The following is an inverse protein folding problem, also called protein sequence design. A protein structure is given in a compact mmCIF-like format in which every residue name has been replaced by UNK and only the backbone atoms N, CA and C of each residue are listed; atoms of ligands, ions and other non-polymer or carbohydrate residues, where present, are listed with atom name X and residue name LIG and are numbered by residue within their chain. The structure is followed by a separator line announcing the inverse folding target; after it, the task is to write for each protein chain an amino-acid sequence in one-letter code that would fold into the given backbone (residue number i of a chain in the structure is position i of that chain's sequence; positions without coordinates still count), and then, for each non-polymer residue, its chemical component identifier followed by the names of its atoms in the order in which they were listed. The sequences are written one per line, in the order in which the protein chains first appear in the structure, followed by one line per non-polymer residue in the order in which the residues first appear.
data_IF_541715439679
#
_entry.id   IF_541715439679
#
_cell.length_a   1.000
_cell.length_b   1.000
_cell.length_c   1.000
_cell.angle_alpha   90.00
_cell.angle_beta   90.00
_cell.angle_gamma   90.00
#
_symmetry.space_group_name_H-M   'P 1'
#
loop_
_entity.id
_entity.type
_entity.pdbx_description
1 polymer ?
#
# COMPACT_ATOMS: atom_id res chain seq x y z
N UNK A 1 34.64 -56.92 -11.95
CA UNK A 1 33.79 -56.60 -12.60
C UNK A 1 32.97 -55.20 -11.91
N UNK A 2 32.74 -54.21 -13.06
CA UNK A 2 32.12 -53.50 -12.94
C UNK A 2 30.62 -53.27 -12.60
N UNK A 3 30.11 -52.29 -11.66
CA UNK A 3 28.72 -51.99 -11.73
C UNK A 3 29.35 -50.19 -11.27
N UNK A 4 29.05 -49.17 -12.17
CA UNK A 4 28.75 -47.77 -12.17
C UNK A 4 27.47 -47.81 -11.95
N UNK A 5 26.93 -46.99 -10.25
CA UNK A 5 25.90 -46.09 -10.04
C UNK A 5 26.04 -44.59 -10.07
N UNK A 6 25.48 -44.35 -11.58
CA UNK A 6 25.10 -42.65 -11.84
C UNK A 6 23.96 -42.51 -10.70
N UNK A 7 24.55 -41.15 -10.05
CA UNK A 7 23.74 -40.53 -9.19
C UNK A 7 22.99 -39.27 -10.50
N UNK A 8 21.65 -39.46 -10.68
CA UNK A 8 20.95 -38.60 -11.57
C UNK A 8 20.62 -37.24 -10.57
N UNK A 9 21.18 -36.25 -11.07
CA UNK A 9 20.77 -34.57 -10.58
C UNK A 9 19.39 -34.48 -10.76
N UNK A 10 18.46 -34.32 -9.97
CA UNK A 10 17.20 -33.83 -10.14
C UNK A 10 17.62 -32.12 -10.21
N UNK A 11 17.66 -31.53 -11.27
CA UNK A 11 17.27 -30.12 -11.60
C UNK A 11 15.86 -29.39 -11.24
N UNK A 12 15.66 -29.10 -10.49
CA UNK A 12 14.26 -28.22 -10.24
C UNK A 12 14.12 -26.76 -11.00
N UNK A 13 13.25 -27.49 -11.82
CA UNK A 13 13.08 -26.29 -12.94
C UNK A 13 11.71 -25.35 -12.21
N UNK A 14 11.69 -25.04 -11.43
CA UNK A 14 11.03 -23.75 -11.06
C UNK A 14 10.36 -23.08 -12.76
N UNK A 15 9.09 -23.17 -12.21
CA UNK A 15 8.52 -22.40 -13.85
C UNK A 15 8.64 -20.84 -13.29
N UNK A 16 8.90 -19.72 -13.75
CA UNK A 16 8.57 -18.72 -14.01
C UNK A 16 7.47 -18.38 -14.98
N UNK A 17 6.29 -18.40 -14.07
CA UNK A 17 4.89 -17.91 -14.43
C UNK A 17 5.26 -16.45 -14.83
N UNK A 18 5.33 -15.78 -16.19
CA UNK A 18 5.77 -14.66 -17.01
C UNK A 18 3.92 -14.68 -16.93
N UNK A 19 3.35 -13.83 -15.86
CA UNK A 19 1.97 -13.49 -15.88
C UNK A 19 1.55 -12.13 -16.86
N UNK A 20 1.57 -11.95 -18.35
CA UNK A 20 0.82 -10.91 -18.89
C UNK A 20 -0.20 -10.65 -19.17
N UNK A 21 -0.79 -9.68 -18.16
CA UNK A 21 -2.12 -9.37 -18.41
C UNK A 21 -2.27 -8.77 -19.17
N UNK A 22 -2.87 -9.03 -20.72
CA UNK A 22 -3.23 -8.69 -21.77
C UNK A 22 -5.10 -8.53 -21.79
N UNK A 23 -5.02 -7.33 -21.11
CA UNK A 23 -6.68 -6.34 -21.35
C UNK A 23 -6.38 -6.05 -22.77
N UNK A 24 -7.20 -6.39 -23.04
CA UNK A 24 -7.40 -6.22 -24.67
C UNK A 24 -8.68 -5.53 -24.75
N UNK A 25 -8.89 -4.00 -24.26
CA UNK A 25 -10.09 -3.66 -24.69
C UNK A 25 -9.93 -3.11 -26.13
N UNK A 26 -10.45 -3.79 -27.06
CA UNK A 26 -10.42 -3.44 -28.40
C UNK A 26 -12.05 -2.25 -28.35
N UNK A 27 -11.54 -0.87 -28.10
CA UNK A 27 -12.57 -0.05 -28.75
C UNK A 27 -11.61 0.96 -29.99
N UNK A 28 -12.52 0.80 -31.08
CA UNK A 28 -12.06 1.71 -32.24
C UNK A 28 -12.51 2.69 -32.20
N UNK A 29 -11.79 4.01 -31.64
CA UNK A 29 -11.86 5.25 -31.47
C UNK A 29 -10.91 6.32 -31.57
N UNK A 30 -10.82 6.61 -33.17
CA UNK A 30 -9.92 7.60 -33.56
C UNK A 30 -8.50 8.63 -32.92
N UNK A 31 -7.50 8.01 -32.82
CA UNK A 31 -6.51 8.84 -32.71
C UNK A 31 -5.55 9.08 -31.23
N UNK A 32 -5.86 8.07 -30.11
CA UNK A 32 -5.09 7.93 -28.93
C UNK A 32 -4.06 7.05 -29.46
N UNK A 33 -3.10 7.37 -29.00
CA UNK A 33 -1.33 7.07 -29.05
C UNK A 33 -1.83 5.86 -27.45
N UNK A 34 -1.31 4.64 -28.21
CA UNK A 34 -1.00 3.62 -27.01
C UNK A 34 -0.22 4.65 -25.62
N UNK A 35 -0.35 4.08 -24.26
CA UNK A 35 0.19 4.48 -23.55
C UNK A 35 1.52 4.16 -23.43
N UNK A 36 2.55 4.74 -22.79
CA UNK A 36 3.96 3.85 -22.56
C UNK A 36 4.01 3.47 -20.97
N UNK A 37 4.42 2.22 -20.72
CA UNK A 37 4.02 1.15 -19.37
C UNK A 37 5.54 1.13 -18.88
N UNK A 38 5.69 1.39 -17.62
CA UNK A 38 6.63 0.41 -17.18
C UNK A 38 6.06 -0.04 -16.15
N UNK A 39 6.54 -1.44 -15.89
CA UNK A 39 6.19 -2.39 -14.40
C UNK A 39 7.43 -3.02 -14.06
N UNK A 40 7.60 -2.81 -12.64
CA UNK A 40 8.63 -3.16 -11.58
C UNK A 40 8.42 -3.62 -10.67
N UNK A 41 8.92 -4.66 -9.92
CA UNK A 41 8.76 -5.37 -8.55
C UNK A 41 10.07 -3.98 -7.32
N UNK A 42 8.30 -3.63 -6.57
CA UNK A 42 9.46 -2.60 -5.49
C UNK A 42 8.68 -2.41 -4.67
N UNK A 43 8.54 -1.64 -3.43
CA UNK A 43 7.63 -1.82 -2.11
C UNK A 43 7.38 -3.23 -1.73
N UNK A 44 8.14 -4.07 -2.04
CA UNK A 44 7.55 -5.62 -2.01
C UNK A 44 6.23 -5.49 -2.56
N UNK A 45 5.87 -5.47 -3.84
CA UNK A 45 4.78 -5.11 -5.17
C UNK A 45 4.71 -4.74 -6.13
N UNK A 46 4.09 -4.96 -6.66
CA UNK A 46 3.78 -4.94 -8.29
C UNK A 46 3.80 -3.35 -8.33
N UNK A 47 4.77 -2.66 -8.97
CA UNK A 47 4.23 -1.26 -9.34
C UNK A 47 4.60 -0.92 -10.87
N UNK A 48 3.32 -0.19 -11.19
CA UNK A 48 3.28 0.25 -12.59
C UNK A 48 2.62 1.73 -12.67
N UNK A 49 3.49 2.17 -13.59
CA UNK A 49 3.03 3.59 -14.18
C UNK A 49 2.61 3.62 -15.86
N UNK A 50 1.87 4.24 -15.90
CA UNK A 50 1.56 4.46 -17.40
C UNK A 50 1.48 6.17 -17.63
N UNK A 51 2.06 6.58 -18.81
CA UNK A 51 1.83 7.48 -19.29
C UNK A 51 1.34 7.92 -20.46
N UNK A 52 -0.13 8.56 -20.98
CA UNK A 52 -0.36 8.97 -22.41
C UNK A 52 -0.17 10.25 -22.87
N UNK A 53 -0.16 9.97 -24.27
CA UNK A 53 -0.39 11.61 -24.98
C UNK A 53 1.31 12.23 -24.79
N UNK A 54 2.13 11.13 -24.85
CA UNK A 54 3.49 11.31 -24.98
C UNK A 54 4.29 10.54 -25.81
N UNK A 55 5.75 11.24 -26.28
CA UNK A 55 6.88 10.65 -27.08
C UNK A 55 7.58 9.51 -26.71
N UNK A 56 7.33 8.25 -27.53
CA UNK A 56 7.23 6.80 -26.74
C UNK A 56 9.01 6.95 -25.95
N UNK A 57 10.16 7.89 -26.48
CA UNK A 57 11.31 8.06 -25.65
C UNK A 57 11.62 8.83 -24.82
N UNK A 58 10.50 9.56 -24.92
CA UNK A 58 10.70 10.75 -23.63
C UNK A 58 9.86 10.25 -22.78
N UNK A 59 8.59 9.78 -22.50
CA UNK A 59 7.83 8.84 -21.39
C UNK A 59 8.72 7.69 -21.05
N UNK A 60 10.03 7.35 -21.83
CA UNK A 60 10.39 6.02 -21.49
C UNK A 60 11.00 6.32 -20.59
N UNK A 61 12.31 7.59 -20.58
CA UNK A 61 12.96 8.05 -19.81
C UNK A 61 12.75 8.68 -18.53
N UNK A 62 11.59 9.12 -19.12
CA UNK A 62 10.87 10.12 -17.39
C UNK A 62 9.94 8.43 -16.50
N UNK A 63 9.92 7.76 -17.03
CA UNK A 63 9.39 6.60 -16.22
C UNK A 63 10.61 5.58 -15.89
N UNK A 64 11.61 5.48 -16.27
CA UNK A 64 13.03 5.23 -16.12
C UNK A 64 13.11 5.99 -14.78
N UNK A 65 13.16 7.09 -14.63
CA UNK A 65 13.50 8.30 -13.34
C UNK A 65 12.58 7.94 -12.62
N UNK A 66 11.56 7.97 -12.90
CA UNK A 66 10.24 7.63 -11.90
C UNK A 66 10.53 6.28 -11.23
N UNK A 67 11.07 5.37 -11.98
CA UNK A 67 11.50 4.25 -10.89
C UNK A 67 12.86 4.23 -10.25
N UNK A 68 13.47 5.19 -10.40
CA UNK A 68 15.07 5.59 -9.61
C UNK A 68 14.66 6.48 -8.48
N UNK A 69 13.16 7.08 -8.49
CA UNK A 69 12.69 7.68 -7.55
C UNK A 69 12.29 7.39 -6.23
N UNK A 70 10.98 5.87 -6.92
CA UNK A 70 10.68 5.06 -5.96
C UNK A 70 11.34 4.50 -5.06
N UNK A 71 12.80 3.92 -5.90
CA UNK A 71 14.07 3.27 -5.18
C UNK A 71 14.31 3.93 -4.18
N UNK A 72 14.38 5.03 -4.18
CA UNK A 72 15.06 6.34 -3.88
C UNK A 72 14.16 6.36 -1.96
N UNK A 73 12.76 6.39 -1.98
CA UNK A 73 12.26 6.39 -1.62
C UNK A 73 12.09 5.01 -0.30
N UNK A 74 12.00 3.95 -1.00
CA UNK A 74 12.29 2.81 -0.43
C UNK A 74 13.53 2.63 0.44
N UNK A 75 14.71 3.10 -0.10
CA UNK A 75 15.89 3.11 0.65
C UNK A 75 16.22 4.18 1.45
N UNK A 76 14.91 5.16 1.87
CA UNK A 76 14.60 5.81 3.26
C UNK A 76 13.75 5.15 4.37
N UNK A 77 12.93 4.43 3.29
CA UNK A 77 11.80 4.53 4.44
C UNK A 77 11.62 2.95 4.86
N UNK A 78 12.24 2.00 4.31
CA UNK A 78 12.55 0.46 4.59
C UNK A 78 13.11 0.67 5.98
N UNK A 79 12.02 -0.55 6.53
CA UNK A 79 12.85 -1.53 7.62
C UNK A 79 14.08 -2.57 7.58
N UNK A 80 14.15 -2.89 6.54
CA UNK A 80 15.06 -3.95 6.38
C UNK A 80 16.53 -3.45 5.64
N UNK A 81 16.28 -2.23 4.86
CA UNK A 81 17.04 -2.12 4.08
C UNK A 81 18.46 -1.12 4.89
N UNK A 82 19.67 -1.92 5.24
CA UNK A 82 20.76 -1.09 5.54
C UNK A 82 21.06 0.56 5.30
N UNK A 83 20.90 1.20 6.39
CA UNK A 83 21.09 2.37 5.67
C UNK A 83 19.96 3.58 6.09
N UNK A 84 19.06 3.23 5.32
CA UNK A 84 17.52 3.47 5.72
C UNK A 84 17.67 4.21 6.71
N UNK A 85 16.53 5.71 6.91
CA UNK A 85 16.06 6.06 7.92
C UNK A 85 15.51 5.05 8.67
N UNK A 86 14.59 4.66 8.48
CA UNK A 86 13.73 3.78 9.58
C UNK A 86 14.63 2.46 9.83
N UNK A 87 15.78 1.85 9.32
CA UNK A 87 16.71 1.11 9.53
C UNK A 87 17.54 1.94 10.76
N UNK A 88 18.19 2.96 10.86
CA UNK A 88 18.46 3.79 11.76
C UNK A 88 17.68 3.83 13.06
N UNK A 89 16.79 4.45 12.86
CA UNK A 89 16.04 4.50 14.20
C UNK A 89 15.75 3.24 14.84
N UNK A 90 15.49 2.40 13.80
CA UNK A 90 15.23 0.96 14.43
C UNK A 90 16.36 0.50 15.07
N UNK A 91 17.70 0.54 14.93
CA UNK A 91 18.93 0.07 15.87
C UNK A 91 19.31 1.54 16.53
N UNK A 92 18.76 2.74 16.63
CA UNK A 92 19.79 3.34 17.48
C UNK A 92 19.66 3.02 18.31
N UNK A 93 18.79 2.41 19.28
CA UNK A 93 18.21 2.06 20.75
C UNK A 93 17.35 3.16 21.17
N UNK A 94 17.24 4.03 21.07
CA UNK A 94 16.19 5.02 21.26
C UNK A 94 17.11 6.60 21.77
N UNK A 95 18.60 6.71 20.80
CA UNK A 95 19.04 7.75 20.43
C UNK A 95 18.40 9.07 18.87
N UNK A 96 18.35 9.70 19.34
CA UNK A 96 17.74 10.75 17.97
C UNK A 96 18.42 10.30 16.69
N UNK A 97 17.89 10.31 15.54
CA UNK A 97 18.47 10.02 14.10
C UNK A 97 17.85 11.20 13.45
N UNK A 98 19.09 11.59 13.09
CA UNK A 98 18.24 12.63 11.82
C UNK A 98 17.69 11.85 10.14
N UNK A 99 16.76 12.45 9.73
CA UNK A 99 16.05 11.58 9.18
C UNK A 99 15.21 13.09 7.79
N UNK A 100 15.48 12.12 6.89
CA UNK A 100 14.77 12.85 5.66
C UNK A 100 13.51 13.74 5.27
N UNK A 101 12.95 14.84 5.30
CA UNK A 101 12.25 15.04 5.35
C UNK A 101 10.64 14.76 4.94
N UNK A 102 11.20 13.35 4.16
CA UNK A 102 10.06 12.77 3.08
C UNK A 102 9.72 11.69 4.16
N UNK A 103 10.67 11.23 5.15
CA UNK A 103 11.01 10.48 6.05
C UNK A 103 9.97 10.88 7.17
N UNK A 104 9.98 11.59 7.53
CA UNK A 104 9.71 12.63 8.59
C UNK A 104 8.30 12.34 9.08
N UNK A 105 7.77 13.17 7.33
CA UNK A 105 6.33 13.40 7.28
C UNK A 105 5.49 11.94 6.96
N UNK A 106 6.18 10.72 6.38
CA UNK A 106 5.63 9.69 6.64
C UNK A 106 5.59 8.74 8.33
N UNK A 107 6.06 9.50 9.07
CA UNK A 107 6.09 9.21 10.35
C UNK A 107 4.90 10.12 11.09
N UNK A 108 5.07 10.99 10.76
CA UNK A 108 3.49 12.02 11.13
C UNK A 108 2.40 11.77 10.36
N UNK A 109 2.15 10.52 9.31
CA UNK A 109 0.90 10.67 8.85
C UNK A 109 0.89 9.53 9.61
N UNK A 110 1.73 8.69 10.20
CA UNK A 110 2.02 7.18 11.03
C UNK A 110 1.26 7.52 12.34
N UNK A 111 1.74 8.36 12.48
CA UNK A 111 1.34 9.36 14.20
C UNK A 111 -0.06 9.71 14.32
N UNK A 112 -0.36 10.46 12.97
CA UNK A 112 -1.73 11.07 12.57
C UNK A 112 -3.07 9.73 12.47
N UNK A 113 -2.70 8.76 12.10
CA UNK A 113 -3.52 7.48 12.14
C UNK A 113 -3.38 6.66 13.41
N UNK A 114 -2.36 6.62 13.85
CA UNK A 114 -2.65 6.45 15.27
C UNK A 114 -3.50 6.87 15.93
N UNK A 115 -3.76 8.63 16.28
CA UNK A 115 -4.67 9.46 16.72
C UNK A 115 -5.86 8.94 16.22
N UNK A 116 -6.26 8.95 15.15
CA UNK A 116 -7.36 8.64 14.17
C UNK A 116 -8.16 7.13 14.85
N UNK A 117 -7.25 6.29 14.76
CA UNK A 117 -7.96 4.96 15.12
C UNK A 117 -7.90 4.52 16.57
N UNK A 118 -7.25 5.66 17.44
CA UNK A 118 -7.39 5.01 19.34
C UNK A 118 -6.73 4.64 19.49
N UNK A 119 -5.53 4.65 18.49
CA UNK A 119 -4.73 3.65 18.82
C UNK A 119 -4.48 1.69 18.24
N UNK A 120 -5.44 1.88 17.31
CA UNK A 120 -5.71 0.61 16.63
C UNK A 120 -4.49 0.23 15.69
N UNK A 121 -4.12 1.56 15.19
CA UNK A 121 -3.14 1.58 13.91
C UNK A 121 -1.91 2.08 14.85
N UNK A 122 -0.90 1.73 15.06
CA UNK A 122 0.64 1.65 15.28
C UNK A 122 1.93 1.83 14.45
N UNK A 123 2.53 2.35 14.41
CA UNK A 123 3.83 2.49 13.51
C UNK A 123 5.17 1.60 14.07
N UNK A 124 5.04 1.57 15.16
CA UNK A 124 5.94 1.02 16.05
C UNK A 124 5.86 -0.66 16.27
N UNK A 125 4.68 -1.06 15.86
CA UNK A 125 4.36 -2.50 15.54
C UNK A 125 5.37 -3.39 14.54
N UNK A 126 7.04 -2.73 14.68
CA UNK A 126 7.87 -3.34 13.80
C UNK A 126 8.43 -4.75 13.97
N UNK A 127 8.21 -4.86 15.22
CA UNK A 127 8.83 -5.93 15.76
C UNK A 127 8.18 -7.48 15.83
N UNK A 128 6.63 -6.91 15.97
CA UNK A 128 5.24 -7.60 15.77
C UNK A 128 5.26 -8.50 14.59
N UNK A 129 5.26 -7.47 13.78
CA UNK A 129 5.05 -7.14 12.01
C UNK A 129 5.95 -8.16 11.45
N UNK A 130 7.30 -8.19 12.25
CA UNK A 130 8.97 -9.15 11.77
C UNK A 130 8.66 -10.72 12.23
N UNK A 131 7.90 -10.79 13.20
CA UNK A 131 7.61 -12.18 13.33
C UNK A 131 6.67 -12.99 13.00
N UNK A 132 5.64 -12.50 12.35
CA UNK A 132 4.51 -13.01 11.10
C UNK A 132 5.56 -13.21 9.64
N UNK A 133 6.14 -12.41 9.60
CA UNK A 133 6.78 -12.69 8.36
C UNK A 133 6.33 -12.71 7.09
N UNK A 134 5.14 -11.99 7.00
CA UNK A 134 3.92 -12.21 5.79
C UNK A 134 4.59 -11.92 4.39
N UNK A 135 5.76 -11.15 3.94
CA UNK A 135 6.44 -10.71 3.36
C UNK A 135 7.99 -11.72 2.72
N UNK A 136 8.02 -12.69 3.93
CA UNK A 136 9.32 -13.51 3.56
C UNK A 136 9.11 -14.88 3.21
N UNK A 137 10.26 -16.28 2.89
CA UNK A 137 9.83 -17.31 2.30
C UNK A 137 9.04 -17.99 3.57
N UNK A 138 9.16 -17.97 4.68
CA UNK A 138 8.32 -18.77 5.76
C UNK A 138 7.26 -18.11 6.76
N UNK A 139 6.41 -17.66 5.81
CA UNK A 139 5.52 -16.74 6.80
C UNK A 139 4.74 -18.20 8.38
N UNK A 140 4.46 -17.62 9.61
CA UNK A 140 4.29 -18.54 10.39
C UNK A 140 3.66 -17.45 11.49
N UNK A 141 3.18 -18.52 12.15
CA UNK A 141 2.65 -17.74 13.65
C UNK A 141 3.49 -17.82 14.57
N UNK A 142 3.52 -17.31 15.32
CA UNK A 142 4.47 -16.82 16.08
C UNK A 142 4.61 -17.67 17.72
N UNK A 143 5.03 -17.65 18.09
CA UNK A 143 5.21 -17.94 19.76
C UNK A 143 4.62 -16.92 20.11
N UNK A 144 3.58 -17.40 20.86
CA UNK A 144 3.16 -16.71 22.15
C UNK A 144 4.00 -15.91 23.10
N UNK A 145 5.17 -16.48 23.66
CA UNK A 145 5.95 -15.64 24.45
C UNK A 145 6.83 -14.45 23.17
N UNK A 146 7.13 -14.91 22.13
CA UNK A 146 7.99 -13.78 21.44
C UNK A 146 6.73 -12.59 21.06
N UNK A 147 5.37 -12.82 21.11
CA UNK A 147 4.44 -11.92 20.75
C UNK A 147 4.24 -11.39 22.01
N UNK A 148 4.11 -11.62 22.68
CA UNK A 148 3.69 -10.84 24.21
C UNK A 148 4.91 -9.65 24.60
N UNK A 149 6.58 -10.52 24.33
CA UNK A 149 7.61 -9.77 24.60
C UNK A 149 7.71 -8.81 23.45
N UNK A 150 7.58 -8.32 22.14
CA UNK A 150 7.34 -7.94 20.87
C UNK A 150 6.25 -6.48 21.42
N UNK A 151 4.88 -6.91 22.12
CA UNK A 151 3.88 -5.82 22.20
C UNK A 151 4.22 -5.34 22.99
N UNK A 152 4.83 -5.51 23.92
CA UNK A 152 5.31 -4.35 24.86
C UNK A 152 6.23 -2.96 25.05
N UNK A 153 6.52 -2.90 23.35
CA UNK A 153 7.32 -1.72 22.91
C UNK A 153 6.34 -1.23 21.95
N UNK A 154 5.61 -1.80 21.76
CA UNK A 154 4.38 -1.03 20.37
C UNK A 154 3.49 0.28 21.56
N UNK A 155 3.68 0.85 20.99
CA UNK A 155 3.04 3.00 21.24
C UNK A 155 3.58 3.77 20.30
N UNK A 156 3.18 4.03 19.95
CA UNK A 156 3.70 5.65 18.92
C UNK A 156 3.45 6.57 19.54
N UNK A 157 2.93 6.99 20.96
CA UNK A 157 3.28 8.07 21.36
C UNK A 157 4.49 8.20 21.89
N UNK A 158 4.93 6.98 21.95
CA UNK A 158 6.83 7.28 22.31
C UNK A 158 7.83 7.50 21.63
N UNK A 159 7.08 7.98 20.04
CA UNK A 159 7.97 8.43 18.87
C UNK A 159 7.76 10.22 19.22
N UNK A 160 9.39 10.83 19.51
CA UNK A 160 9.64 11.96 19.81
C UNK A 160 10.33 12.52 18.91
N UNK A 161 9.98 13.55 18.35
CA UNK A 161 10.01 14.41 17.28
C UNK A 161 10.53 15.97 17.24
N UNK A 162 11.90 16.07 17.20
CA UNK A 162 12.51 17.66 17.52
C UNK A 162 13.06 17.94 15.78
N UNK A 163 12.53 18.58 15.53
CA UNK A 163 13.24 19.19 14.12
C UNK A 163 12.93 18.02 13.12
N UNK A 164 14.07 17.82 12.75
CA UNK A 164 14.72 16.80 11.45
C UNK A 164 15.18 15.25 12.67
N UNK A 165 15.31 15.30 14.10
CA UNK A 165 15.32 13.99 14.80
C UNK A 165 14.41 13.50 15.57
N UNK A 166 14.58 12.32 14.69
CA UNK A 166 13.69 10.97 15.59
C UNK A 166 14.39 10.23 16.45
N UNK A 167 13.47 10.12 17.54
CA UNK A 167 13.83 8.78 18.58
C UNK A 167 12.53 8.22 19.49
N UNK A 168 13.26 6.89 19.88
CA UNK A 168 11.76 6.43 20.47
C UNK A 168 12.72 6.66 21.87
N UNK A 169 11.39 6.52 22.90
CA UNK A 169 11.56 6.22 24.12
C UNK A 169 12.06 4.98 24.64
N UNK A 170 11.00 4.15 23.94
CA UNK A 170 11.63 2.74 24.14
C UNK A 170 12.61 2.17 23.52
N UNK A 171 14.08 1.87 23.68
CA UNK A 171 14.78 1.73 23.21
C UNK A 171 14.70 0.33 22.56
N UNK A 172 13.69 -0.88 22.35
CA UNK A 172 13.21 -1.75 22.16
C UNK A 172 12.07 -1.59 21.02
N UNK A 173 11.74 -0.63 20.74
CA UNK A 173 10.52 -0.06 19.69
C UNK A 173 11.32 -0.35 18.14
N UNK A 174 10.66 -0.54 17.12
CA UNK A 174 10.74 -0.98 15.85
C UNK A 174 9.55 -0.05 15.15
N UNK A 175 9.80 1.04 14.37
CA UNK A 175 9.10 0.93 12.95
C UNK A 175 8.66 0.50 11.57
N UNK A 176 7.47 0.48 11.67
CA UNK A 176 7.04 -0.17 10.24
C UNK A 176 6.21 0.99 9.64
N UNK A 177 6.55 1.39 8.28
CA UNK A 177 5.97 2.64 7.42
C UNK A 177 5.06 2.00 6.44
N UNK A 178 5.22 0.62 6.25
CA UNK A 178 4.33 0.03 5.12
C UNK A 178 2.88 0.14 5.46
N UNK A 179 2.46 0.25 6.08
CA UNK A 179 0.81 1.14 5.86
C UNK A 179 0.73 2.47 5.48
N UNK A 180 1.75 2.83 5.30
CA UNK A 180 1.47 4.27 4.78
C UNK A 180 2.26 5.55 4.05
N UNK A 181 2.82 4.05 3.73
CA UNK A 181 4.43 4.71 2.66
C UNK A 181 3.90 4.86 1.16
N UNK A 182 3.40 3.76 0.82
CA UNK A 182 3.21 3.35 -0.41
C UNK A 182 2.25 4.83 -1.04
N UNK A 183 1.74 4.73 -0.14
CA UNK A 183 0.66 6.67 -0.62
C UNK A 183 1.36 7.46 -0.71
N UNK A 184 1.95 7.41 0.17
CA UNK A 184 2.97 8.88 0.40
C UNK A 184 3.74 8.96 -1.30
N UNK A 185 4.36 7.70 -1.09
CA UNK A 185 5.62 7.65 -2.41
C UNK A 185 4.47 7.92 -3.92
N UNK A 186 3.11 7.53 -4.19
CA UNK A 186 2.87 7.34 -4.93
C UNK A 186 1.72 9.09 -5.23
N UNK A 187 1.78 9.92 -3.63
CA UNK A 187 2.06 11.46 -3.84
C UNK A 187 3.28 12.10 -4.56
N UNK A 188 4.44 11.76 -4.89
CA UNK A 188 5.87 12.04 -4.86
C UNK A 188 5.66 11.52 -6.33
N UNK A 189 5.18 11.19 -6.57
CA UNK A 189 5.21 10.60 -7.96
C UNK A 189 4.56 10.95 -9.10
N UNK A 190 3.53 11.47 -8.45
CA UNK A 190 2.19 12.42 -9.23
C UNK A 190 3.03 13.77 -9.49
N UNK A 191 4.18 14.33 -7.92
CA UNK A 191 4.51 15.17 -8.33
C UNK A 191 5.51 15.38 -9.21
N UNK A 192 6.61 14.23 -9.15
CA UNK A 192 7.57 14.57 -10.24
C UNK A 192 7.20 14.03 -11.50
N UNK A 193 6.05 13.33 -12.01
CA UNK A 193 5.82 13.45 -13.60
C UNK A 193 4.95 14.74 -13.48
N UNK A 194 4.45 15.52 -13.30
CA UNK A 194 3.87 16.84 -13.11
C UNK A 194 5.23 17.57 -13.34
N UNK A 195 6.18 17.61 -12.35
CA UNK A 195 7.34 18.48 -12.90
C UNK A 195 7.64 18.51 -14.11
N UNK A 196 7.95 16.67 -14.44
CA UNK A 196 8.25 16.25 -15.83
C UNK A 196 7.52 17.24 -17.41
N UNK A 197 6.34 17.53 -16.92
CA UNK A 197 5.08 17.87 -18.36
C UNK A 197 4.54 16.77 -18.80
N UNK A 198 4.31 15.99 -17.40
CA UNK A 198 3.43 14.77 -17.89
C UNK A 198 1.59 15.34 -16.95
N UNK A 199 0.76 15.14 -18.24
CA UNK A 199 -0.36 15.86 -18.15
C UNK A 199 -1.41 14.41 -17.51
N UNK A 200 -0.98 13.38 -17.99
CA UNK A 200 -1.84 12.53 -18.42
C UNK A 200 -1.13 11.08 -17.54
N UNK A 201 -1.62 10.73 -16.79
CA UNK A 201 -1.00 9.01 -16.04
C UNK A 201 -1.68 8.47 -15.06
N UNK A 202 -1.43 7.46 -15.28
CA UNK A 202 -1.95 6.48 -13.81
C UNK A 202 -0.68 5.63 -13.20
N UNK A 203 -0.40 6.03 -11.96
CA UNK A 203 0.57 5.13 -11.00
C UNK A 203 -0.55 4.36 -10.16
N UNK A 204 0.25 2.75 -9.95
CA UNK A 204 -0.29 1.81 -9.39
C UNK A 204 0.82 1.33 -8.45
N UNK A 205 0.83 1.64 -7.12
CA UNK A 205 1.80 1.11 -5.97
C UNK A 205 1.05 0.25 -5.23
N UNK A 206 0.55 -0.79 -6.20
CA UNK A 206 0.08 -2.05 -5.00
C UNK A 206 -1.24 -1.94 -4.16
N UNK A 207 -2.08 -1.47 -5.26
CA UNK A 207 -3.40 -1.05 -4.94
C UNK A 207 -3.70 0.59 -4.20
N UNK A 208 -2.25 1.12 -4.13
CA UNK A 208 -2.71 2.33 -3.81
C UNK A 208 -2.50 3.40 -5.66
N UNK A 209 -3.61 3.80 -6.51
CA UNK A 209 -3.24 4.31 -7.39
C UNK A 209 -3.62 5.70 -7.41
N UNK A 210 -3.18 6.11 -7.92
CA UNK A 210 -2.84 8.01 -8.09
C UNK A 210 -3.55 8.10 -9.53
N UNK A 211 -4.16 9.41 -9.99
CA UNK A 211 -4.17 9.60 -11.18
C UNK A 211 -4.30 11.01 -11.72
N UNK A 212 -3.33 11.32 -12.63
CA UNK A 212 -3.56 12.70 -13.55
C UNK A 212 -3.97 13.08 -14.77
N UNK A 213 -4.71 14.24 -14.40
CA UNK A 213 -6.06 14.61 -16.27
C UNK A 213 -6.82 13.36 -15.91
N UNK A 214 -7.32 13.68 -17.30
CA UNK A 214 -8.40 12.34 -17.56
C UNK A 214 -7.64 11.43 -18.76
N UNK A 215 -8.24 10.46 -19.27
CA UNK A 215 -8.10 9.66 -20.23
C UNK A 215 -8.07 10.50 -21.68
N UNK A 216 -9.36 11.75 -21.75
CA UNK A 216 -10.05 11.77 -23.10
C UNK A 216 -10.63 12.86 -22.87
N UNK A 217 -10.93 13.62 -23.80
CA UNK A 217 -11.97 14.89 -23.59
C UNK A 217 -12.87 14.67 -22.79
N UNK A 218 -13.55 14.89 -21.31
CA UNK A 218 -14.53 14.53 -20.79
C UNK A 218 -14.31 13.62 -20.31
N UNK A 219 -13.90 12.25 -20.72
CA UNK A 219 -13.40 11.17 -20.01
C UNK A 219 -12.74 10.88 -18.89
N UNK A 220 -13.23 10.47 -17.61
CA UNK A 220 -12.62 9.82 -16.53
C UNK A 220 -11.64 8.89 -16.73
N UNK A 221 -10.96 8.50 -15.87
CA UNK A 221 -10.44 6.87 -15.48
C UNK A 221 -11.28 6.52 -14.58
N UNK A 222 -11.28 5.15 -15.00
CA UNK A 222 -12.23 4.08 -14.32
C UNK A 222 -11.37 3.05 -13.87
N UNK A 223 -11.32 3.30 -12.60
CA UNK A 223 -10.35 2.53 -11.32
C UNK A 223 -11.14 1.38 -10.72
N UNK A 224 -10.91 -0.02 -10.97
CA UNK A 224 -11.26 -1.22 -10.88
C UNK A 224 -11.27 -1.12 -9.22
N UNK A 225 -12.01 -1.43 -8.83
CA UNK A 225 -12.94 -2.06 -7.54
C UNK A 225 -12.31 -3.69 -7.09
N UNK A 226 -11.12 -4.19 -6.93
CA UNK A 226 -10.77 -5.93 -7.44
C UNK A 226 -12.13 -6.48 -6.33
N UNK A 227 -12.88 -7.73 -6.65
CA UNK A 227 -12.98 -8.53 -5.33
C UNK A 227 -12.27 -9.01 -4.84
N UNK A 228 -12.57 -9.36 -3.56
CA UNK A 228 -11.68 -9.94 -2.51
C UNK A 228 -11.39 -11.12 -2.88
N UNK A 229 -10.27 -12.18 -2.79
CA UNK A 229 -10.09 -13.36 -3.06
C UNK A 229 -9.66 -13.70 -4.51
N UNK A 230 -10.40 -12.63 -5.64
CA UNK A 230 -10.61 -13.20 -6.77
C UNK A 230 -8.99 -13.50 -7.51
N UNK A 231 -8.07 -13.52 -7.20
CA UNK A 231 -6.55 -12.92 -7.49
C UNK A 231 -6.50 -12.17 -8.82
N UNK A 232 -7.04 -11.42 -8.71
CA UNK A 232 -7.02 -9.63 -9.38
C UNK A 232 -8.43 -10.17 -11.21
N UNK A 233 -8.80 -11.28 -10.96
CA UNK A 233 -9.38 -11.75 -12.30
C UNK A 233 -10.96 -11.24 -12.30
N UNK A 234 -11.51 -10.26 -11.36
CA UNK A 234 -12.94 -10.50 -10.94
C UNK A 234 -12.43 -9.11 -9.89
N UNK A 235 -13.92 -8.26 -10.65
CA UNK A 235 -14.24 -6.50 -9.69
C UNK A 235 -15.34 -6.41 -9.63
N UNK A 236 -15.20 -5.67 -8.47
CA UNK A 236 -16.81 -5.43 -7.77
C UNK A 236 -17.50 -4.23 -8.58
N UNK A 237 -16.76 -3.87 -9.26
CA UNK A 237 -17.38 -3.00 -9.78
C UNK A 237 -15.95 -1.60 -10.29
N UNK A 238 -16.34 -0.16 -10.57
CA UNK A 238 -15.21 0.73 -10.61
C UNK A 238 -15.74 1.79 -10.12
N UNK A 239 -14.79 2.85 -10.38
CA UNK A 239 -15.24 4.53 -9.80
C UNK A 239 -14.51 4.88 -11.24
N UNK A 240 -14.91 6.05 -11.43
CA UNK A 240 -14.79 7.22 -12.65
C UNK A 240 -14.13 8.24 -11.54
N UNK A 241 -12.98 8.37 -12.12
CA UNK A 241 -12.04 9.61 -11.76
C UNK A 241 -11.27 10.44 -12.09
N UNK A 242 -11.29 11.56 -11.98
CA UNK A 242 -9.89 12.83 -12.62
C UNK A 242 -9.34 13.68 -11.33
N UNK A 243 -7.99 13.61 -11.49
CA UNK A 243 -7.23 14.42 -11.09
C UNK A 243 -6.89 13.74 -9.14
N UNK A 244 -7.10 12.12 -9.02
CA UNK A 244 -7.45 11.70 -7.30
C UNK A 244 -6.52 10.80 -7.84
N UNK A 245 -6.94 10.09 -6.38
CA UNK A 245 -6.59 9.26 -5.65
C UNK A 245 -7.33 7.78 -5.50
N UNK A 246 -7.53 6.37 -5.37
CA UNK A 246 -8.11 5.21 -5.29
C UNK A 246 -7.70 4.29 -4.45
N UNK A 247 -7.21 4.30 -3.09
CA UNK A 247 -6.53 3.40 -2.55
C UNK A 247 -7.02 2.42 -1.92
N UNK A 248 -7.02 0.98 -1.78
CA UNK A 248 -7.69 -0.23 -1.52
C UNK A 248 -6.49 -0.54 -0.50
N UNK A 249 -6.82 -1.04 0.77
CA UNK A 249 -6.37 -1.84 1.47
C UNK A 249 -7.45 -3.18 1.38
N UNK A 250 -6.99 -4.47 1.72
CA UNK A 250 -7.44 -5.67 1.77
C UNK A 250 -6.94 -6.92 2.39
N UNK A 251 -7.41 -7.18 3.70
CA UNK A 251 -6.48 -8.40 4.49
C UNK A 251 -6.89 -9.32 3.54
N UNK A 252 -6.84 -9.89 2.02
CA UNK A 252 -6.50 -11.19 1.19
C UNK A 252 -5.11 -10.89 0.71
N UNK A 253 -4.49 -9.43 0.55
CA UNK A 253 -3.28 -8.79 0.13
C UNK A 253 -2.13 -9.73 0.31
N UNK A 254 -1.84 -10.00 1.84
CA UNK A 254 -0.45 -10.74 2.26
C UNK A 254 -1.61 -11.51 3.33
N UNK A 255 -1.52 -12.65 3.29
CA UNK A 255 -2.06 -13.97 4.17
C UNK A 255 -1.35 -15.46 4.19
N UNK A 256 -1.18 -15.71 4.97
CA UNK A 256 -1.07 -17.54 4.93
C UNK A 256 -1.80 -18.42 5.74
N UNK A 257 -1.99 -19.61 5.36
CA UNK A 257 -2.93 -20.22 6.16
C UNK A 257 -1.83 -21.64 6.85
N UNK A 258 -2.26 -21.57 8.47
CA UNK A 258 -1.64 -22.67 9.15
C UNK A 258 -2.83 -23.60 9.97
N UNK A 259 -2.84 -24.73 9.90
CA UNK A 259 -3.64 -25.48 10.74
C UNK A 259 -5.46 -25.33 10.77
N UNK A 260 -5.76 -25.25 8.95
CA UNK A 260 -7.32 -24.45 8.43
C UNK A 260 -7.40 -23.40 8.96
N UNK A 261 -6.02 -22.33 9.63
CA UNK A 261 -7.14 -20.95 9.95
C UNK A 261 -5.82 -19.74 9.04
N UNK A 262 -6.51 -18.95 8.13
CA UNK A 262 -6.09 -17.83 7.94
C UNK A 262 -5.54 -16.91 8.78
N UNK A 263 -4.36 -16.30 8.17
CA UNK A 263 -4.02 -15.44 9.09
C UNK A 263 -3.38 -14.26 7.98
N UNK A 264 -3.59 -12.92 8.34
CA UNK A 264 -3.09 -11.79 7.33
C UNK A 264 -2.75 -10.53 8.27
N UNK A 265 -2.17 -10.18 7.60
CA UNK A 265 -1.05 -8.90 7.38
C UNK A 265 -1.57 -7.88 8.33
N UNK A 266 -2.82 -7.24 8.37
CA UNK A 266 -3.85 -6.40 9.50
C UNK A 266 -3.32 -6.52 10.84
N UNK A 267 -2.41 -6.33 11.50
CA UNK A 267 -2.59 -6.75 12.66
C UNK A 267 -2.52 -6.07 14.04
N UNK A 268 -3.34 -6.03 15.06
CA UNK A 268 -3.58 -5.45 15.93
C UNK A 268 -2.94 -5.40 17.02
N UNK A 269 -2.41 -4.01 17.31
CA UNK A 269 -1.41 -3.62 17.76
C UNK A 269 -1.21 -4.01 19.47
N UNK A 270 -2.72 -4.44 20.29
CA UNK A 270 -2.93 -4.61 21.26
C UNK A 270 -2.45 -6.25 21.54
N UNK A 271 -3.04 -7.32 20.82
CA UNK A 271 -2.50 -8.69 20.56
C UNK A 271 -1.33 -9.46 19.50
N UNK A 272 -1.17 -8.35 18.93
CA UNK A 272 -0.12 -9.12 18.08
C UNK A 272 -0.56 -9.55 16.84
N UNK A 273 -1.84 -10.57 16.97
CA UNK A 273 -2.62 -11.02 15.58
C UNK A 273 -3.30 -10.38 14.88
N UNK A 274 -3.66 -11.06 13.93
CA UNK A 274 -4.79 -10.60 13.02
C UNK A 274 -5.80 -10.09 13.08
N UNK A 275 -6.27 -8.54 12.85
CA UNK A 275 -7.17 -7.79 13.37
C UNK A 275 -8.86 -8.85 13.55
N UNK A 276 -9.46 -8.91 14.19
CA UNK A 276 -10.90 -9.32 14.08
C UNK A 276 -11.82 -8.29 13.56
N UNK A 277 -11.88 -8.35 12.51
CA UNK A 277 -12.86 -7.32 11.82
C UNK A 277 -13.65 -8.44 10.77
N UNK A 278 -14.81 -7.30 10.88
CA UNK A 278 -16.09 -7.48 9.49
C UNK A 278 -16.10 -7.15 8.08
N UNK A 279 -14.89 -6.78 7.85
CA UNK A 279 -14.26 -6.29 6.63
C UNK A 279 -12.99 -7.12 5.88
N UNK A 280 -13.67 -7.27 4.30
CA UNK A 280 -12.68 -7.54 3.57
C UNK A 280 -11.66 -6.71 3.07
N UNK A 281 -12.05 -5.94 2.42
CA UNK A 281 -11.52 -4.66 1.62
C UNK A 281 -12.42 -3.52 2.20
N UNK A 282 -11.38 -2.34 1.96
CA UNK A 282 -11.81 -0.86 2.30
C UNK A 282 -10.94 -0.22 0.99
N UNK A 283 -11.98 0.64 0.17
CA UNK A 283 -11.30 1.24 -1.03
C UNK A 283 -11.76 2.72 -0.62
N UNK A 284 -10.83 3.66 -0.26
CA UNK A 284 -11.17 5.12 -0.24
C UNK A 284 -10.42 5.93 -1.76
N UNK A 285 -11.40 6.64 -2.09
CA UNK A 285 -11.47 7.63 -3.22
C UNK A 285 -11.21 9.08 -2.70
N UNK A 286 -10.21 9.82 -2.85
CA UNK A 286 -9.98 11.38 -2.45
C UNK A 286 -9.45 12.48 -3.60
N UNK A 287 -9.36 13.18 -3.61
CA UNK A 287 -8.42 14.26 -4.29
C UNK A 287 -6.85 14.27 -4.46
N UNK A 288 -6.49 14.27 -5.34
CA UNK A 288 -4.95 14.03 -5.53
C UNK A 288 -4.14 14.78 -4.82
N UNK A 289 -3.16 14.19 -4.30
CA UNK A 289 -2.07 14.14 -3.36
C UNK A 289 -2.24 13.93 -1.66
N UNK A 290 -3.26 13.14 -1.87
CA UNK A 290 -3.94 12.51 -0.70
C UNK A 290 -3.80 11.18 -0.31
N UNK A 291 -3.23 10.84 -1.37
CA UNK A 291 -3.06 9.11 -1.25
C UNK A 291 -2.01 8.58 -0.23
N UNK A 292 -0.87 9.33 0.34
CA UNK A 292 -0.58 8.83 1.69
C UNK A 292 -1.12 8.79 2.81
N UNK A 293 -2.04 9.98 2.97
CA UNK A 293 -3.13 10.11 4.23
C UNK A 293 -4.40 8.64 4.13
N UNK A 294 -4.56 8.42 2.33
CA UNK A 294 -5.45 7.21 2.34
C UNK A 294 -4.84 5.68 2.34
N UNK A 295 -4.27 6.10 2.68
CA UNK A 295 -3.51 4.71 2.56
C UNK A 295 -3.31 4.05 3.84
N UNK A 296 -3.04 5.09 4.80
CA UNK A 296 -3.24 4.79 6.29
C UNK A 296 -4.50 4.77 6.58
N UNK A 297 -5.49 5.76 6.42
CA UNK A 297 -7.00 5.37 6.81
C UNK A 297 -7.75 4.25 5.76
N UNK A 298 -7.56 3.99 4.91
CA UNK A 298 -8.05 2.46 4.20
C UNK A 298 -7.52 1.55 5.33
N UNK A 299 -6.46 1.03 6.11
CA UNK A 299 -6.08 0.48 7.06
C UNK A 299 -7.01 0.68 8.68
N UNK A 300 -6.73 2.40 8.78
CA UNK A 300 -7.31 2.29 10.23
C UNK A 300 -8.87 1.79 9.80
N UNK A 301 -9.44 1.86 8.70
CA UNK A 301 -11.07 1.24 8.32
C UNK A 301 -10.93 -0.11 8.68
N UNK A 302 -9.77 -1.27 7.93
CA UNK A 302 -10.29 -2.22 7.98
C UNK A 302 -10.17 -2.70 9.46
N UNK A 303 -8.70 -2.17 10.33
CA UNK A 303 -8.98 -2.33 11.73
C UNK A 303 -10.49 -1.75 12.55
N UNK A 304 -11.04 -0.88 12.29
CA UNK A 304 -11.82 -0.20 12.94
C UNK A 304 -13.74 -1.33 12.60
N UNK A 305 -13.31 -2.03 11.55
CA UNK A 305 -14.60 -2.40 11.23
C UNK A 305 -15.78 -1.24 10.76
N UNK A 306 -16.52 -1.99 10.01
CA UNK A 306 -17.58 -1.20 9.11
C UNK A 306 -18.05 -0.47 9.81
N UNK A 307 -19.05 -0.39 10.78
CA UNK A 307 -20.33 0.96 11.19
C UNK A 307 -18.50 2.40 12.20
N UNK A 308 -17.88 1.96 12.38
CA UNK A 308 -16.90 2.70 12.98
C UNK A 308 -16.36 3.95 11.84
N UNK A 309 -15.72 2.83 10.88
CA UNK A 309 -15.09 2.79 9.92
C UNK A 309 -16.20 4.20 8.99
N UNK A 310 -16.90 3.83 8.41
CA UNK A 310 -18.55 4.92 8.10
C UNK A 310 -18.13 5.76 8.75
N UNK A 311 -18.76 5.64 10.34
CA UNK A 311 -18.54 7.19 10.85
C UNK A 311 -17.48 7.87 10.95
N UNK A 312 -16.05 7.54 10.72
CA UNK A 312 -15.16 8.26 10.86
C UNK A 312 -14.93 8.69 9.31
N UNK A 313 -15.16 7.82 8.08
CA UNK A 313 -14.80 8.91 6.90
C UNK A 313 -16.04 9.93 6.90
N UNK A 314 -17.28 9.94 7.48
CA UNK A 314 -18.30 10.88 7.44
C UNK A 314 -17.95 12.17 8.16
N UNK A 315 -17.28 12.06 9.58
CA UNK A 315 -16.83 12.96 10.04
C UNK A 315 -15.59 14.08 9.19
N UNK A 316 -14.68 13.00 8.72
CA UNK A 316 -13.55 13.58 7.91
C UNK A 316 -14.03 14.59 6.55
N UNK A 317 -15.14 13.83 6.08
CA UNK A 317 -15.86 14.30 4.72
C UNK A 317 -16.37 16.04 5.46
N UNK A 318 -16.75 16.18 6.31
CA UNK A 318 -17.20 17.55 7.07
C UNK A 318 -16.32 18.20 7.68
N UNK A 319 -15.41 17.53 8.40
CA UNK A 319 -13.92 18.55 9.04
C UNK A 319 -13.08 18.72 7.35
N UNK A 320 -13.04 18.11 6.43
CA UNK A 320 -11.78 18.28 5.39
C UNK A 320 -12.47 18.26 4.15
N UNK A 321 -13.60 19.09 3.66
CA UNK A 321 -14.37 18.82 2.68
C UNK A 321 -13.43 18.97 1.16
N UNK A 322 -12.43 19.94 1.61
CA UNK A 322 -11.36 19.54 0.34
C UNK A 322 -10.85 18.93 0.13
N UNK A 323 -10.80 17.40 0.49
CA UNK A 323 -10.25 16.20 0.55
C UNK A 323 -10.85 15.44 -0.47
N UNK A 324 -12.26 15.50 -0.45
CA UNK A 324 -13.10 14.80 -1.27
C UNK A 324 -13.17 13.58 -0.90
N UNK A 325 -13.17 13.10 0.34
CA UNK A 325 -13.05 11.75 0.40
C UNK A 325 -14.30 10.71 0.36
N UNK A 326 -13.89 10.01 0.15
CA UNK A 326 -15.41 8.40 0.11
C UNK A 326 -14.95 7.41 -0.30
N UNK A 327 -15.55 6.44 0.53
CA UNK A 327 -15.28 5.05 0.98
C UNK A 327 -16.38 4.05 0.44
N UNK A 328 -15.92 2.82 -0.38
CA UNK A 328 -16.72 1.52 -0.43
C UNK A 328 -15.76 1.03 0.69
N UNK A 329 -17.02 -0.45 1.32
CA UNK A 329 -16.78 -0.96 2.27
C UNK A 329 -17.02 -2.30 1.78
N UNK A 330 -16.41 -3.52 1.72
CA UNK A 330 -16.58 -4.58 1.29
C UNK A 330 -16.75 -5.77 2.75
N UNK A 331 -17.84 -6.36 2.44
CA UNK A 331 -17.47 -7.27 3.51
C UNK A 331 -17.54 -8.83 3.77
N UNK A 332 -17.56 -9.42 4.27
CA UNK A 332 -17.44 -11.02 4.71
C UNK A 332 -18.39 -12.03 3.59
N UNK A 333 -19.27 -11.09 3.40
CA UNK A 333 -20.69 -11.85 2.14
C UNK A 333 -20.41 -11.17 0.62
N UNK A 334 -18.95 -10.66 0.51
CA UNK A 334 -19.15 -9.95 -0.45
C UNK A 334 -20.29 -8.60 -1.17
N UNK A 335 -20.42 -8.34 0.10
CA UNK A 335 -21.68 -7.12 -0.05
C UNK A 335 -20.49 -5.80 0.42
N UNK A 336 -20.98 -5.39 -0.85
CA UNK A 336 -20.48 -3.82 -0.55
C UNK A 336 -21.30 -2.60 -0.16
N UNK A 337 -21.10 -1.48 0.49
CA UNK A 337 -21.66 -0.63 0.97
C UNK A 337 -20.63 0.46 1.03
N UNK A 338 -21.11 1.86 0.66
CA UNK A 338 -20.68 2.94 0.30
C UNK A 338 -20.73 4.06 1.02
N UNK A 339 -20.28 4.83 1.45
CA UNK A 339 -20.30 6.71 1.37
C UNK A 339 -21.39 7.46 0.87
N UNK A 340 -22.01 8.66 0.78
CA UNK A 340 -22.12 9.41 0.15
C UNK A 340 -21.06 9.62 -0.50
N UNK A 341 -21.47 10.15 -2.45
CA UNK A 341 -20.62 10.50 -3.09
C UNK A 341 -19.91 9.68 -3.69
N UNK A 342 -19.73 8.25 -2.97
CA UNK A 342 -18.76 6.71 -3.62
C UNK A 342 -19.50 6.50 -4.95
N UNK A 343 -19.71 6.60 -6.03
CA UNK A 343 -20.13 6.18 -7.40
C UNK A 343 -19.51 5.39 -7.98
N UNK A 344 -19.56 3.89 -7.07
CA UNK A 344 -18.93 2.59 -7.44
C UNK A 344 -20.29 2.24 -8.82
N UNK A 345 -19.80 1.98 -9.92
CA UNK A 345 -20.58 1.17 -11.27
C UNK A 345 -20.15 -0.44 -11.06
N UNK A 346 -21.28 -1.19 -11.35
CA UNK A 346 -20.98 -2.21 -12.52
C UNK A 346 -20.74 -2.04 -13.36
N UNK A 347 -19.79 -3.02 -13.96
CA UNK A 347 -19.83 -3.67 -15.42
C UNK A 347 -20.81 -4.25 -15.63
N UNK A 348 -21.12 -3.72 -16.68
CA UNK A 348 -22.68 -4.41 -17.47
C UNK A 348 -22.50 -5.67 -18.25
#
# INVERSE_FOLDING_TARGET
MHIISRAGAWVKLLPAILITVLIIITQTGCGEKDPVSKSDFCLDTTCDIKIYDMKTGEAGKILDDAFEEIDKYENLMSKTIEGSDVYKINHAQGQPVEVSKDTLKVIELGIEMGDLSGGMFDITIGKVSSLWNFTGDDPKVPEQADLTEALKSVNYKQIDINDSAVSMKDPQAQLDLGGVAKGYIADRICDYLKNQGVEKAVINLGGNVAVLGEKGKDTPWNIAIERPYSDRTEMMGYVSVKDATVVTSGIYERKFEQDGVLYHHVLDPHTGYPVDTDLEAVTIRAAKGNSGFCDGLSTVCLMLGKDKAQTLIETLQEEHPEMKLEAAFIDKNDAMTQTDGMDVKKDE
#
